data_IF_071387916957
#
_entry.id   IF_071387916957
#
_cell.length_a   1.000
_cell.length_b   1.000
_cell.length_c   1.000
_cell.angle_alpha   90.00
_cell.angle_beta   90.00
_cell.angle_gamma   90.00
#
_symmetry.space_group_name_H-M   'P 1'
#
loop_
_entity.id
_entity.type
_entity.pdbx_description
1 polymer ?
#
# COMPACT_ATOMS: atom_id res chain seq x y z
N UNK A 1 18.68 13.68 12.41
CA UNK A 1 19.54 12.53 11.73
C UNK A 1 18.06 11.71 10.51
N UNK A 2 18.42 11.58 9.35
CA UNK A 2 17.49 11.08 8.26
C UNK A 2 17.81 9.18 8.63
N UNK A 3 16.28 8.49 9.38
CA UNK A 3 16.23 7.20 9.50
C UNK A 3 15.90 6.38 8.66
N UNK A 4 15.40 7.01 7.33
CA UNK A 4 14.78 6.19 6.41
C UNK A 4 15.22 7.03 4.91
N UNK A 5 16.67 7.06 4.61
CA UNK A 5 16.83 7.83 3.34
C UNK A 5 16.16 7.41 1.89
N UNK A 6 16.41 5.98 2.10
CA UNK A 6 15.44 5.48 0.92
C UNK A 6 13.70 6.11 0.60
N UNK A 7 13.47 5.86 1.83
CA UNK A 7 11.91 6.09 2.00
C UNK A 7 11.80 7.40 1.74
N UNK A 8 12.91 8.63 1.85
CA UNK A 8 12.56 9.89 1.66
C UNK A 8 13.30 9.99 -0.14
N UNK A 9 13.76 9.00 0.03
CA UNK A 9 14.13 9.23 -1.68
C UNK A 9 13.05 8.94 -2.44
N UNK A 10 12.10 7.52 -2.22
CA UNK A 10 10.75 7.34 -2.78
C UNK A 10 9.56 9.16 -2.61
N UNK A 11 9.51 9.73 -1.50
CA UNK A 11 8.48 10.84 -1.31
C UNK A 11 9.36 11.74 -2.05
N UNK A 12 10.53 12.24 -2.72
CA UNK A 12 10.81 13.03 -3.70
C UNK A 12 10.93 12.70 -4.89
N UNK A 13 11.01 11.59 -5.64
CA UNK A 13 11.00 10.89 -6.76
C UNK A 13 9.91 11.70 -7.76
N UNK A 14 10.22 12.03 -8.77
CA UNK A 14 9.23 12.88 -9.62
C UNK A 14 8.41 11.87 -9.98
N UNK A 15 8.68 10.85 -10.69
CA UNK A 15 7.58 9.28 -11.38
C UNK A 15 6.78 9.12 -10.13
N UNK A 16 7.15 8.79 -9.14
CA UNK A 16 6.21 8.75 -7.96
C UNK A 16 5.41 9.67 -7.69
N UNK A 17 5.76 10.68 -7.68
CA UNK A 17 4.71 11.86 -7.15
C UNK A 17 4.14 12.33 -8.27
N UNK A 18 4.25 11.97 -9.56
CA UNK A 18 3.27 11.83 -10.86
C UNK A 18 2.12 10.96 -10.49
N UNK A 19 2.06 9.54 -10.10
CA UNK A 19 1.65 8.55 -10.15
C UNK A 19 0.32 9.20 -8.66
N UNK A 20 1.00 9.84 -7.70
CA UNK A 20 0.27 10.54 -6.46
C UNK A 20 -1.09 11.34 -7.12
N UNK A 21 -0.22 11.91 -8.00
CA UNK A 21 -1.43 13.18 -8.86
C UNK A 21 -2.41 12.49 -9.33
N UNK A 22 -2.05 11.57 -10.80
CA UNK A 22 -2.96 10.55 -11.41
C UNK A 22 -4.02 10.06 -10.04
N UNK A 23 -3.57 9.31 -9.25
CA UNK A 23 -4.62 8.48 -8.48
C UNK A 23 -5.68 9.77 -8.07
N UNK A 24 -4.74 10.93 -7.71
CA UNK A 24 -5.80 11.67 -6.81
C UNK A 24 -6.68 12.24 -7.67
N UNK A 25 -6.24 12.63 -9.11
CA UNK A 25 -7.17 13.00 -9.94
C UNK A 25 -8.67 12.07 -10.71
N UNK A 26 -7.49 10.55 -10.86
CA UNK A 26 -8.93 9.67 -11.09
C UNK A 26 -9.96 9.20 -9.24
N UNK A 27 -10.08 9.43 -8.66
CA UNK A 27 -10.48 9.49 -7.00
C UNK A 27 -11.45 10.80 -7.06
N UNK A 28 -11.20 11.85 -7.80
CA UNK A 28 -11.76 12.94 -7.67
C UNK A 28 -12.93 12.49 -6.73
N UNK A 29 -14.08 11.68 -7.35
CA UNK A 29 -15.73 11.71 -7.67
C UNK A 29 -15.92 10.02 -6.92
N UNK A 30 -14.84 10.03 -5.70
CA UNK A 30 -15.04 8.61 -5.35
C UNK A 30 -15.59 8.57 -4.13
N UNK A 31 -16.67 7.79 -3.88
CA UNK A 31 -17.58 7.55 -2.77
C UNK A 31 -17.06 6.96 -1.48
N UNK A 32 -16.29 5.82 -1.78
CA UNK A 32 -15.84 5.10 -1.01
C UNK A 32 -14.61 5.56 -0.72
N UNK A 33 -13.40 4.69 0.14
CA UNK A 33 -12.26 4.78 0.59
C UNK A 33 -11.22 5.28 -0.52
N UNK A 34 -10.50 6.95 -0.07
CA UNK A 34 -9.31 6.85 -0.85
C UNK A 34 -7.76 6.27 -0.84
N UNK A 35 -7.07 6.73 -1.79
CA UNK A 35 -5.66 6.18 -1.51
C UNK A 35 -4.88 7.17 -1.63
N UNK A 36 -4.85 8.05 -1.06
CA UNK A 36 -4.03 8.93 -0.27
C UNK A 36 -3.09 8.63 0.61
N UNK A 37 -2.41 10.05 1.02
CA UNK A 37 -1.22 9.80 1.23
C UNK A 37 -1.18 9.49 2.94
N UNK A 38 -2.61 9.77 3.58
CA UNK A 38 -3.06 9.46 4.97
C UNK A 38 -3.08 8.23 4.93
N UNK A 39 -4.09 7.44 3.74
CA UNK A 39 -4.06 5.90 4.05
C UNK A 39 -2.08 5.19 3.59
N UNK A 40 -1.59 5.81 2.52
CA UNK A 40 -0.33 5.25 2.08
C UNK A 40 0.40 5.09 3.94
N UNK A 41 0.50 6.11 4.82
CA UNK A 41 1.04 6.29 5.59
C UNK A 41 0.74 5.39 6.80
N UNK A 42 -0.62 5.32 7.29
CA UNK A 42 -1.10 4.48 7.85
C UNK A 42 -0.59 2.88 7.59
N UNK A 43 -0.97 2.51 6.07
CA UNK A 43 -0.38 1.12 5.78
C UNK A 43 1.11 1.14 6.39
N UNK A 44 2.16 1.82 6.01
CA UNK A 44 3.11 2.12 6.92
C UNK A 44 3.14 1.77 7.93
N UNK A 45 2.60 2.31 8.83
CA UNK A 45 2.49 2.67 10.31
C UNK A 45 2.03 1.35 11.13
N UNK A 46 0.89 0.89 10.17
CA UNK A 46 0.63 -0.60 11.12
C UNK A 46 1.44 -1.61 10.18
N UNK A 47 1.82 -1.45 9.17
CA UNK A 47 2.56 -2.68 8.89
C UNK A 47 3.84 -3.06 9.55
N UNK A 48 4.09 -1.74 9.81
CA UNK A 48 5.53 -1.88 10.92
C UNK A 48 5.49 -2.07 12.46
N UNK A 49 4.07 -1.84 13.02
CA UNK A 49 3.56 -2.47 14.22
C UNK A 49 3.10 -4.26 14.25
N UNK A 50 3.05 -4.33 12.80
CA UNK A 50 2.72 -5.96 12.64
C UNK A 50 3.89 -6.81 12.84
N UNK A 51 4.98 -6.07 12.20
CA UNK A 51 6.23 -6.83 11.75
C UNK A 51 7.04 -6.74 13.34
N UNK A 52 6.91 -5.80 14.00
CA UNK A 52 7.03 -5.97 15.73
C UNK A 52 6.75 -6.87 16.31
N UNK A 53 5.38 -6.86 16.17
CA UNK A 53 4.81 -7.66 16.74
C UNK A 53 4.48 -9.01 16.91
N UNK A 54 4.77 -9.53 15.15
CA UNK A 54 4.68 -10.94 14.37
C UNK A 54 6.92 -11.24 15.06
N UNK A 55 7.64 -10.11 15.38
CA UNK A 55 8.80 -10.32 15.64
C UNK A 55 9.42 -11.03 14.23
N UNK A 56 9.72 -10.66 12.95
CA UNK A 56 9.34 -10.71 11.84
C UNK A 56 10.92 -9.68 11.36
N UNK A 57 11.91 -10.35 10.29
CA UNK A 57 13.22 -9.64 10.37
C UNK A 57 12.95 -8.65 9.23
N UNK A 58 12.20 -8.14 9.04
CA UNK A 58 11.97 -7.04 8.09
C UNK A 58 12.28 -5.48 8.53
N UNK A 59 12.72 -4.39 7.86
CA UNK A 59 13.32 -3.67 8.29
C UNK A 59 12.10 -2.42 8.04
N UNK A 60 11.80 -1.47 8.65
CA UNK A 60 11.15 -0.36 8.85
C UNK A 60 10.84 0.09 7.40
N UNK A 61 12.15 1.09 6.44
CA UNK A 61 12.62 1.30 5.11
C UNK A 61 11.94 0.16 4.07
N UNK A 62 11.64 -1.13 4.80
CA UNK A 62 10.91 -1.98 3.65
C UNK A 62 9.59 -1.95 3.62
N UNK A 63 9.10 -1.85 4.83
CA UNK A 63 7.87 -1.82 5.26
C UNK A 63 6.98 -0.22 4.91
N UNK A 64 7.98 0.40 5.48
CA UNK A 64 7.77 1.84 4.21
C UNK A 64 7.21 2.29 2.91
N UNK A 65 8.31 1.12 2.10
CA UNK A 65 8.60 1.66 0.49
C UNK A 65 7.34 0.49 0.32
N UNK A 66 7.07 -0.57 0.63
CA UNK A 66 6.21 -1.31 0.08
C UNK A 66 5.06 -0.47 0.44
N UNK A 67 4.49 0.36 1.99
CA UNK A 67 2.88 0.52 2.19
C UNK A 67 2.93 2.05 0.83
N UNK A 68 4.21 2.72 0.90
CA UNK A 68 4.07 3.80 0.00
C UNK A 68 3.52 4.03 -1.62
N UNK A 69 4.64 2.53 -2.19
CA UNK A 69 3.89 2.45 -3.40
C UNK A 69 2.83 1.28 -4.16
N UNK A 70 2.18 0.84 -2.85
CA UNK A 70 1.98 -0.18 -3.31
C UNK A 70 0.10 0.03 -4.18
N UNK A 71 -0.55 1.31 -4.38
CA UNK A 71 -1.68 1.40 -4.74
C UNK A 71 -1.30 2.42 -5.75
N UNK A 72 -0.07 2.76 -6.36
CA UNK A 72 0.39 3.78 -7.14
C UNK A 72 0.05 3.29 -8.00
N UNK A 73 -0.68 2.22 -8.62
CA UNK A 73 -1.31 2.02 -9.74
C UNK A 73 -3.37 2.63 -9.98
N UNK A 74 -3.40 2.93 -9.14
CA UNK A 74 -4.73 2.60 -8.91
C UNK A 74 -5.22 3.57 -10.23
N UNK A 75 -4.77 4.84 -10.78
CA UNK A 75 -5.30 5.78 -11.56
C UNK A 75 -5.08 4.47 -12.87
N UNK A 76 -4.38 3.74 -13.20
CA UNK A 76 -4.26 2.78 -13.97
C UNK A 76 -6.04 1.81 -13.98
N UNK A 77 -6.42 1.57 -12.93
CA UNK A 77 -7.39 0.52 -12.89
C UNK A 77 -8.79 1.43 -13.58
N UNK A 78 -8.86 2.64 -13.09
CA UNK A 78 -9.75 3.24 -13.26
C UNK A 78 -9.90 3.67 -14.70
N UNK A 79 -8.71 4.03 -15.45
CA UNK A 79 -8.89 4.50 -16.45
C UNK A 79 -8.78 3.52 -17.92
N UNK A 80 -7.96 2.41 -17.44
CA UNK A 80 -8.13 1.40 -18.50
C UNK A 80 -8.14 -0.35 -18.06
N UNK A 81 -8.97 -0.13 -17.15
CA UNK A 81 -9.46 -1.14 -16.13
C UNK A 81 -8.18 -2.24 -15.76
N UNK A 82 -6.94 -1.95 -16.03
CA UNK A 82 -6.30 -3.17 -15.45
C UNK A 82 -5.91 -3.59 -13.89
N UNK A 83 -5.63 -4.06 -13.47
CA UNK A 83 -5.60 -4.65 -11.99
C UNK A 83 -4.38 -3.57 -11.28
N UNK A 84 -4.89 -2.77 -10.65
CA UNK A 84 -3.43 -1.65 -10.13
C UNK A 84 -3.08 -2.38 -9.47
N UNK A 85 -2.99 -3.78 -8.59
CA UNK A 85 -1.80 -4.15 -8.06
C UNK A 85 -0.95 -4.57 -9.03
N UNK A 86 -0.74 -5.01 -10.08
CA UNK A 86 -0.14 -5.61 -11.40
C UNK A 86 0.30 -4.90 -11.60
N UNK A 87 -0.05 -3.65 -12.18
CA UNK A 87 0.64 -2.25 -12.74
C UNK A 87 1.48 -1.55 -11.56
N UNK A 88 0.42 -1.63 -10.51
CA UNK A 88 1.47 -0.88 -9.59
C UNK A 88 2.68 -1.69 -9.08
N UNK A 89 3.22 -2.98 -8.88
CA UNK A 89 4.92 -3.93 -9.27
C UNK A 89 5.18 -3.55 -10.10
N UNK A 90 5.19 -2.90 -11.43
CA UNK A 90 5.74 -2.88 -12.66
C UNK A 90 6.17 -1.58 -12.34
N UNK A 91 5.04 -0.78 -12.35
CA UNK A 91 5.44 0.72 -11.94
C UNK A 91 6.13 1.11 -10.72
N UNK A 92 6.55 0.36 -9.28
CA UNK A 92 7.26 0.49 -8.27
C UNK A 92 8.94 0.17 -8.93
N UNK A 93 8.73 -1.13 -9.66
CA UNK A 93 10.68 -1.31 -9.96
C UNK A 93 11.39 -0.39 -9.88
N UNK A 94 11.72 0.46 -11.11
CA UNK A 94 12.13 1.47 -11.47
C UNK A 94 12.39 2.31 -10.43
N UNK A 95 11.38 3.02 -9.65
CA UNK A 95 11.71 3.50 -8.52
C UNK A 95 12.86 3.31 -7.65
N UNK A 96 12.01 1.75 -6.86
CA UNK A 96 13.02 0.85 -6.21
C UNK A 96 14.54 1.41 -6.32
N UNK A 97 14.56 0.62 -7.80
CA UNK A 97 15.98 1.04 -8.25
C UNK A 97 16.61 2.63 -8.13
N UNK A 98 15.93 3.32 -8.63
CA UNK A 98 16.51 4.68 -8.24
C UNK A 98 16.78 5.38 -6.91
N UNK A 99 16.16 4.75 -5.76
CA UNK A 99 16.03 4.94 -4.55
C UNK A 99 16.92 4.36 -3.92
N UNK A 100 17.41 3.38 -4.45
CA UNK A 100 18.93 2.16 -3.62
C UNK A 100 18.63 1.51 -3.06
N UNK A 101 17.37 0.56 -3.35
CA UNK A 101 17.32 -0.49 -2.94
C UNK A 101 17.81 -1.92 -3.53
N UNK A 102 18.20 -2.37 -3.11
CA UNK A 102 18.53 -4.03 -3.84
C UNK A 102 17.92 -4.45 -4.75
N UNK A 103 18.39 -5.30 -5.52
CA UNK A 103 17.55 -6.17 -6.34
C UNK A 103 16.46 -6.97 -5.39
N UNK A 104 17.13 -7.69 -4.50
CA UNK A 104 16.56 -8.78 -3.68
C UNK A 104 15.36 -7.64 -2.39
N UNK A 105 15.58 -6.83 -2.06
CA UNK A 105 14.63 -5.89 -1.83
C UNK A 105 13.86 -5.18 -2.78
N UNK A 106 14.02 -4.76 -3.68
CA UNK A 106 12.45 -4.61 -4.50
C UNK A 106 12.28 -5.69 -5.10
N UNK A 107 12.66 -7.24 -5.24
CA UNK A 107 11.71 -8.39 -5.07
C UNK A 107 10.64 -8.25 -4.66
N UNK A 108 11.20 -8.75 -3.22
CA UNK A 108 10.09 -8.34 -2.09
C UNK A 108 9.31 -7.45 -2.05
N UNK A 109 9.32 -6.12 -2.27
CA UNK A 109 8.40 -5.46 -2.58
C UNK A 109 7.57 -5.43 -3.40
N UNK A 110 7.76 -5.66 -4.82
CA UNK A 110 7.15 -5.59 -6.21
C UNK A 110 6.42 -6.91 -5.78
N UNK A 111 6.55 -8.04 -5.25
CA UNK A 111 6.33 -9.26 -5.35
C UNK A 111 4.91 -8.83 -4.17
N UNK A 112 4.94 -8.36 -2.98
CA UNK A 112 4.00 -8.01 -1.85
C UNK A 112 2.59 -6.75 -2.90
N UNK A 113 3.69 -6.53 -3.59
CA UNK A 113 2.63 -5.12 -4.22
C UNK A 113 1.68 -5.76 -5.22
N UNK A 114 2.25 -6.63 -5.77
CA UNK A 114 1.44 -7.74 -6.79
C UNK A 114 0.24 -8.52 -6.57
N UNK A 115 0.32 -8.93 -5.38
CA UNK A 115 -0.49 -10.10 -4.12
C UNK A 115 -1.18 -9.21 -3.58
N UNK A 116 -1.53 -8.10 -3.33
CA UNK A 116 -1.67 -7.14 -1.91
C UNK A 116 -3.15 -7.47 -2.10
N UNK A 117 -3.56 -7.89 -3.11
CA UNK A 117 -5.57 -8.04 -3.22
C UNK A 117 -5.91 -9.65 -2.89
N UNK A 118 -4.83 -10.32 -3.56
CA UNK A 118 -5.33 -11.95 -3.22
C UNK A 118 -4.92 -12.32 -1.73
N UNK A 119 -6.32 -13.48 -1.48
CA UNK A 119 -5.72 -14.13 -0.25
C UNK A 119 -4.84 -14.83 0.34
N UNK A 120 -3.82 -15.79 -0.89
CA UNK A 120 -2.86 -16.29 -0.62
C UNK A 120 -1.45 -15.58 -1.34
N UNK A 121 -0.84 -15.44 -0.15
CA UNK A 121 0.22 -14.62 0.07
C UNK A 121 1.53 -15.75 0.03
N UNK A 122 3.01 -15.21 -0.51
CA UNK A 122 3.86 -16.11 -1.03
C UNK A 122 4.79 -16.34 -0.10
N UNK A 123 4.59 -15.33 0.89
CA UNK A 123 5.78 -14.92 2.34
C UNK A 123 4.87 -13.88 3.09
N UNK A 124 5.61 -13.87 4.23
CA UNK A 124 5.07 -12.91 5.41
C UNK A 124 5.01 -11.69 5.46
N UNK A 125 5.93 -11.16 4.28
CA UNK A 125 6.18 -9.64 4.33
C UNK A 125 4.97 -9.53 3.15
N UNK A 126 4.37 -10.13 2.19
CA UNK A 126 3.34 -9.93 1.31
C UNK A 126 2.01 -10.14 2.48
N UNK A 127 1.87 -10.87 3.40
CA UNK A 127 0.77 -11.16 4.36
C UNK A 127 0.76 -9.72 4.95
N UNK A 128 1.62 -9.31 5.51
CA UNK A 128 2.28 -8.05 6.53
C UNK A 128 1.30 -6.89 5.54
N UNK A 129 1.60 -6.64 4.24
CA UNK A 129 1.12 -5.81 3.50
C UNK A 129 -0.29 -6.00 3.39
N UNK A 130 -0.42 -6.99 2.94
CA UNK A 130 -2.29 -7.19 2.89
C UNK A 130 -2.74 -6.97 3.77
N UNK A 131 -2.47 -7.27 5.33
CA UNK A 131 -3.49 -7.14 6.47
C UNK A 131 -3.37 -5.76 6.86
N UNK A 132 -2.41 -4.86 6.55
CA UNK A 132 -1.93 -3.36 6.78
C UNK A 132 -2.50 -2.71 5.86
N UNK A 133 -2.98 -3.51 4.72
CA UNK A 133 -4.18 -2.46 4.35
C UNK A 133 -5.77 -2.37 4.62
N UNK A 134 -5.62 -3.64 4.92
CA UNK A 134 -6.98 -3.81 5.61
C UNK A 134 -7.48 -3.51 6.50
N UNK A 135 -6.59 -3.17 7.61
CA UNK A 135 -6.56 -3.36 8.66
C UNK A 135 -6.33 -1.72 9.02
N UNK A 136 -5.63 -0.82 8.47
CA UNK A 136 -5.35 0.58 8.27
C UNK A 136 -6.66 1.24 8.17
N UNK A 137 -8.03 1.07 7.41
CA UNK A 137 -8.81 1.57 7.16
C UNK A 137 -9.81 1.83 8.60
N UNK A 138 -10.27 3.10 8.73
CA UNK A 138 -10.94 3.26 10.37
C UNK A 138 -12.91 2.96 9.43
N UNK A 139 -12.39 1.44 8.94
CA UNK A 139 -13.87 1.22 8.76
C UNK A 139 -15.75 1.47 10.09
N UNK A 140 -14.78 1.33 11.33
CA UNK A 140 -15.74 1.22 12.60
C UNK A 140 -16.58 2.87 12.66
N UNK A 141 -15.92 3.96 11.93
CA UNK A 141 -16.13 5.42 11.77
C UNK A 141 -16.83 6.00 10.35
N UNK A 142 -16.76 4.73 9.63
CA UNK A 142 -17.15 5.04 8.10
C UNK A 142 -18.25 5.27 7.60
N UNK A 143 -19.05 6.27 7.04
CA UNK A 143 -20.22 6.61 7.13
C UNK A 143 -21.03 5.91 6.25
N UNK A 144 -20.03 5.26 4.59
CA UNK A 144 -20.72 4.16 4.08
C UNK A 144 -20.31 3.47 3.99
N UNK A 145 -20.25 2.44 5.43
CA UNK A 145 -19.65 1.31 5.91
C UNK A 145 -21.29 0.26 5.36
N UNK A 146 -22.15 0.72 5.30
CA UNK A 146 -23.85 0.40 5.05
C UNK A 146 -23.86 -0.44 3.55
N UNK A 147 -23.17 0.29 2.73
CA UNK A 147 -23.20 0.34 1.07
C UNK A 147 -21.84 -0.44 0.92
N UNK A 148 -20.96 -1.12 1.94
CA UNK A 148 -19.55 -1.00 1.46
C UNK A 148 -19.39 -2.38 1.12
N UNK A 149 -18.35 -3.09 -0.12
CA UNK A 149 -18.41 -4.38 -0.70
C UNK A 149 -17.93 -5.37 0.47
N UNK A 150 -16.93 -5.16 1.14
CA UNK A 150 -16.42 -5.38 2.39
C UNK A 150 -17.23 -5.53 3.46
N UNK A 151 -18.38 -4.93 3.48
CA UNK A 151 -19.00 -4.99 5.08
C UNK A 151 -20.82 -5.42 4.17
N UNK A 152 -20.72 -6.57 3.47
CA UNK A 152 -22.04 -6.97 2.60
C UNK A 152 -22.68 -8.02 3.69
N UNK A 153 -21.78 -8.62 4.32
CA UNK A 153 -21.86 -9.88 5.33
C UNK A 153 -22.67 -9.45 6.51
N UNK A 154 -22.41 -7.72 6.77
CA UNK A 154 -23.01 -7.78 8.43
C UNK A 154 -22.03 -7.80 9.27
N UNK A 155 -20.70 -7.93 9.13
CA UNK A 155 -19.86 -8.15 9.84
C UNK A 155 -19.40 -6.85 10.48
N UNK A 156 -19.12 -6.83 12.14
CA UNK A 156 -18.89 -6.07 12.61
C UNK A 156 -17.61 -5.20 12.38
N UNK A 157 -17.04 -4.27 12.12
CA UNK A 157 -15.95 -2.91 12.03
C UNK A 157 -15.35 -3.13 13.28
N UNK A 158 -14.18 -3.86 13.68
CA UNK A 158 -13.18 -4.11 14.44
C UNK A 158 -12.10 -3.22 14.76
N UNK A 159 -11.53 -2.43 15.51
CA UNK A 159 -10.30 -1.98 15.79
C UNK A 159 -8.96 -2.59 16.11
N UNK A 160 -8.32 -3.19 15.09
CA UNK A 160 -7.55 -4.01 15.85
C UNK A 160 -5.91 -3.10 15.74
N UNK A 161 -5.81 -2.19 15.35
CA UNK A 161 -4.82 -1.31 14.94
C UNK A 161 -4.51 0.28 15.11
#
# INVERSE_FOLDING_TARGET
MNEMPRVDAILHDEEYRSYLEKNKKAERDRQYCRHDMTHLLDVCRVGYAMILERKLPYTKELMYAAGLLHDIGRWVQVSEGVDHAKAGAVMAEPILKRCGFSKEESQLIVQAIACHREQNHPDEFSKVLYDADKQSRPCFACPEIVSCKRFKDQREALLNY
#
